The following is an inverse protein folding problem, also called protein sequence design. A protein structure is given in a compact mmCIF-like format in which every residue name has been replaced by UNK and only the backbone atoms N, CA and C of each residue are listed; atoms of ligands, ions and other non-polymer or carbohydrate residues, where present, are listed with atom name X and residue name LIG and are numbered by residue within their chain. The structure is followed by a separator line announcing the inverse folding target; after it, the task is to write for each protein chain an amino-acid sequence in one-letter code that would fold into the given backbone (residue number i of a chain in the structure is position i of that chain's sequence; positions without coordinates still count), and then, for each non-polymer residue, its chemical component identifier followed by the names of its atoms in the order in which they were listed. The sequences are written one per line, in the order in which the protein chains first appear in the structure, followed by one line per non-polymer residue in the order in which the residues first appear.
data_IF_439973681978
#
_entry.id   IF_439973681978
#
_cell.length_a   1.000
_cell.length_b   1.000
_cell.length_c   1.000
_cell.angle_alpha   90.00
_cell.angle_beta   90.00
_cell.angle_gamma   90.00
#
_symmetry.space_group_name_H-M   'P 1'
#
loop_
_entity.id
_entity.type
_entity.pdbx_description
1 polymer ?
#
# COMPACT_ATOMS: atom_id res chain seq x y z
N UNK A 1 -18.95 -13.61 -4.01
CA UNK A 1 -17.56 -12.56 -5.07
C UNK A 1 -17.88 -11.09 -4.37
N UNK A 2 -17.19 -11.23 -3.33
CA UNK A 2 -17.27 -9.09 -3.06
C UNK A 2 -17.40 -8.33 -4.52
N UNK A 3 -18.19 -7.20 -4.59
CA UNK A 3 -17.44 -6.98 -5.52
C UNK A 3 -16.04 -6.24 -5.35
N UNK A 4 -15.84 -6.45 -6.77
CA UNK A 4 -13.74 -5.62 -7.06
C UNK A 4 -13.41 -4.96 -6.51
N UNK A 5 -12.49 -4.67 -5.70
CA UNK A 5 -11.85 -4.17 -4.86
C UNK A 5 -11.23 -3.44 -5.73
N UNK A 6 -10.14 -3.90 -6.78
CA UNK A 6 -10.05 -3.38 -8.26
C UNK A 6 -11.06 -2.23 -8.88
N UNK A 7 -11.78 -1.98 -8.56
CA UNK A 7 -12.34 -1.22 -9.31
C UNK A 7 -12.80 0.30 -8.75
N UNK A 8 -12.49 0.17 -7.16
CA UNK A 8 -12.55 0.86 -6.22
C UNK A 8 -11.11 2.02 -6.14
N UNK A 9 -10.14 1.26 -6.30
CA UNK A 9 -8.97 1.93 -6.05
C UNK A 9 -8.72 2.94 -7.09
N UNK A 10 -9.75 2.64 -8.97
CA UNK A 10 -9.28 3.95 -9.50
C UNK A 10 -10.20 4.96 -9.32
N UNK A 11 -10.80 4.79 -8.71
CA UNK A 11 -11.95 6.45 -7.96
C UNK A 11 -11.54 6.93 -6.62
N UNK A 12 -10.76 6.19 -5.98
CA UNK A 12 -9.85 7.04 -4.67
C UNK A 12 -8.67 8.18 -5.75
N UNK A 13 -9.00 9.63 -4.98
CA UNK A 13 -7.96 10.52 -5.48
C UNK A 13 -7.33 10.80 -4.98
N UNK A 14 -6.49 9.71 -4.16
CA UNK A 14 -5.44 9.56 -3.44
C UNK A 14 -4.45 8.74 -4.39
N UNK A 15 -5.09 7.64 -4.77
CA UNK A 15 -4.21 7.01 -6.04
C UNK A 15 -4.48 7.22 -6.42
N UNK A 16 -4.85 8.78 -7.39
CA UNK A 16 -5.16 9.23 -8.72
C UNK A 16 -3.88 10.39 -8.79
N UNK A 17 -3.67 10.83 -7.48
CA UNK A 17 -2.07 11.70 -7.65
C UNK A 17 -1.28 10.91 -7.41
N UNK A 18 -0.63 9.78 -7.14
CA UNK A 18 0.43 9.01 -7.42
C UNK A 18 1.00 8.63 -9.08
N UNK A 19 2.30 8.84 -9.15
CA UNK A 19 2.83 8.83 -10.37
C UNK A 19 2.73 7.49 -10.44
N UNK A 20 3.06 7.01 -12.32
CA UNK A 20 2.80 5.45 -12.65
C UNK A 20 3.80 4.74 -11.85
N UNK A 21 5.25 4.94 -11.70
CA UNK A 21 5.92 3.95 -10.46
C UNK A 21 5.20 3.76 -9.16
N UNK A 22 4.88 4.74 -8.44
CA UNK A 22 3.94 4.91 -7.15
C UNK A 22 2.56 3.81 -7.28
N UNK A 23 1.94 4.08 -8.29
CA UNK A 23 0.88 3.19 -8.93
C UNK A 23 0.99 1.65 -8.75
N UNK A 24 2.28 1.27 -9.23
CA UNK A 24 2.62 -0.10 -9.85
C UNK A 24 2.74 -0.54 -7.97
N UNK A 25 3.92 0.20 -7.67
CA UNK A 25 4.10 0.04 -6.33
C UNK A 25 2.96 -0.66 -5.27
N UNK A 26 1.73 0.60 -5.50
CA UNK A 26 0.76 0.37 -4.53
C UNK A 26 0.21 -0.88 -4.50
N UNK A 27 -0.11 -1.33 -6.46
CA UNK A 27 -0.81 -2.44 -6.22
C UNK A 27 -0.27 -3.67 -6.33
N UNK A 28 1.20 -3.63 -6.49
CA UNK A 28 1.95 -4.53 -5.85
C UNK A 28 1.97 -4.63 -4.36
N UNK A 29 2.06 -4.30 -3.62
CA UNK A 29 1.88 -4.04 -2.30
C UNK A 29 0.18 -3.94 -1.62
N UNK A 30 -0.82 -4.47 -2.62
CA UNK A 30 -2.09 -4.58 -2.64
C UNK A 30 -2.32 -6.23 -2.43
N UNK A 31 -1.80 -6.63 -3.52
CA UNK A 31 -1.44 -8.24 -3.92
C UNK A 31 -0.38 -8.98 -2.97
N UNK A 32 0.20 -8.17 -2.74
CA UNK A 32 0.84 -9.04 -1.28
C UNK A 32 0.67 -8.76 -0.31
N UNK A 33 -0.58 -8.10 -0.07
CA UNK A 33 -1.24 -8.03 1.25
C UNK A 33 -1.55 -9.54 1.64
N UNK A 34 -1.31 -9.77 3.18
CA UNK A 34 -1.67 -11.08 3.49
C UNK A 34 -3.59 -10.78 4.00
N UNK A 35 -3.73 -11.98 4.69
CA UNK A 35 -5.27 -12.14 4.82
C UNK A 35 -5.55 -10.65 5.75
N UNK A 36 -5.22 -9.75 6.48
CA UNK A 36 -5.29 -8.43 7.34
C UNK A 36 -4.41 -7.53 6.56
N UNK A 37 -4.44 -7.31 5.51
CA UNK A 37 -4.16 -5.88 4.79
C UNK A 37 -2.57 -5.69 4.92
N UNK A 38 -1.82 -6.64 5.65
CA UNK A 38 -0.58 -5.81 6.31
C UNK A 38 0.31 -7.01 5.23
N UNK A 39 1.66 -6.07 4.37
CA UNK A 39 2.32 -5.84 3.83
C UNK A 39 3.71 -5.52 4.35
N UNK A 40 5.02 -6.56 3.58
CA UNK A 40 6.16 -6.06 4.26
C UNK A 40 6.74 -4.92 3.34
N UNK A 41 7.18 -3.88 3.75
CA UNK A 41 7.66 -2.80 3.25
C UNK A 41 9.28 -2.55 3.13
N UNK A 42 9.40 -3.83 3.32
CA UNK A 42 11.14 -4.06 3.52
C UNK A 42 11.84 -3.58 1.75
N UNK A 43 12.74 -2.67 1.71
CA UNK A 43 12.62 -1.94 0.36
C UNK A 43 13.64 -3.36 -0.65
N UNK A 44 14.53 -3.95 -0.47
CA UNK A 44 14.74 -5.14 -0.99
C UNK A 44 13.79 -5.71 -1.07
N UNK A 45 12.90 -7.05 0.17
CA UNK A 45 11.62 -7.28 -0.90
C UNK A 45 10.94 -6.42 -1.81
N UNK A 46 10.28 -5.46 -1.62
CA UNK A 46 9.70 -4.85 -2.66
C UNK A 46 10.54 -4.74 -4.01
N UNK A 47 11.55 -4.78 -3.85
CA UNK A 47 12.83 -4.60 -5.06
C UNK A 47 12.59 -6.04 -5.92
N UNK A 48 12.62 -6.85 -4.66
CA UNK A 48 12.73 -8.54 -5.61
C UNK A 48 11.11 -8.90 -6.09
N UNK A 49 10.31 -8.54 -5.10
CA UNK A 49 8.78 -9.09 -5.96
C UNK A 49 7.93 -8.21 -6.44
N UNK A 50 8.01 -6.76 -6.56
CA UNK A 50 7.45 -5.77 -7.68
C UNK A 50 8.31 -5.39 -8.90
N UNK A 51 9.93 -5.12 -8.71
CA UNK A 51 10.61 -4.45 -9.57
C UNK A 51 11.47 -5.23 -10.10
N UNK A 52 11.70 -6.26 -9.81
CA UNK A 52 12.46 -7.28 -9.81
C UNK A 52 13.79 -7.07 -10.85
N UNK A 53 13.16 -6.61 -12.57
CA UNK A 53 13.78 -6.18 -13.73
C UNK A 53 14.38 -4.82 -13.82
N UNK A 54 13.43 -3.82 -12.69
CA UNK A 54 14.03 -2.60 -12.93
C UNK A 54 14.64 -2.25 -12.55
N UNK A 55 15.82 -1.00 -13.21
CA UNK A 55 17.10 -0.12 -12.72
C UNK A 55 16.19 1.06 -11.51
N UNK A 56 15.40 0.44 -10.09
CA UNK A 56 14.99 1.37 -9.74
C UNK A 56 15.84 1.36 -7.69
N UNK A 57 16.34 1.96 -7.18
CA UNK A 57 17.04 2.16 -6.45
C UNK A 57 16.34 1.65 -4.72
N UNK A 58 16.65 1.22 -3.78
CA UNK A 58 16.02 1.07 -2.60
C UNK A 58 16.25 2.28 -1.76
N UNK A 59 16.22 3.81 -1.85
CA UNK A 59 16.30 5.01 -1.63
C UNK A 59 14.89 5.62 -2.60
N UNK A 60 14.63 5.34 -3.89
CA UNK A 60 13.92 5.79 -4.65
C UNK A 60 12.46 4.85 -4.37
N UNK A 61 12.28 3.47 -4.07
CA UNK A 61 11.30 2.65 -3.16
C UNK A 61 11.10 3.55 -2.00
N UNK A 62 11.59 4.04 -1.40
CA UNK A 62 11.61 4.38 -0.05
C UNK A 62 10.96 5.73 0.20
N UNK A 63 11.43 6.47 -0.88
CA UNK A 63 10.66 7.88 -1.36
C UNK A 63 8.80 7.54 -2.22
N UNK A 64 8.71 6.36 -2.37
CA UNK A 64 7.87 5.76 -2.64
C UNK A 64 6.60 5.66 -1.70
N UNK A 65 7.14 5.22 -0.93
CA UNK A 65 6.91 4.43 0.01
C UNK A 65 6.30 5.47 1.07
N UNK A 66 6.87 6.56 1.46
CA UNK A 66 6.77 8.16 2.18
C UNK A 66 5.53 8.65 1.56
N UNK A 67 5.56 8.87 -0.07
CA UNK A 67 4.42 9.01 -0.64
C UNK A 67 3.13 8.82 -0.38
N UNK A 68 3.13 6.98 -0.65
CA UNK A 68 1.94 6.74 -0.16
C UNK A 68 0.96 6.85 1.48
N UNK A 69 2.46 7.04 2.18
CA UNK A 69 2.05 7.12 3.67
C UNK A 69 1.67 8.66 4.10
N UNK A 70 2.08 9.75 3.41
CA UNK A 70 1.25 11.04 3.32
C UNK A 70 0.55 11.28 2.48
N UNK A 71 -0.06 10.04 1.71
CA UNK A 71 -1.56 10.60 0.92
C UNK A 71 -2.28 9.66 1.96
N UNK A 72 -1.55 8.95 2.86
CA UNK A 72 -2.55 8.18 3.81
C UNK A 72 -3.15 6.24 3.00
N UNK A 73 -2.36 6.31 2.05
CA UNK A 73 -2.75 4.73 1.36
C UNK A 73 -2.04 3.72 1.86
N UNK A 74 -1.27 3.86 2.67
CA UNK A 74 -0.36 3.11 3.83
C UNK A 74 -0.22 3.19 5.06
N UNK A 75 -0.14 3.02 5.64
CA UNK A 75 0.09 3.26 7.17
C UNK A 75 1.30 2.22 7.71
N UNK A 76 3.13 2.86 8.27
CA UNK A 76 3.73 1.93 8.26
C UNK A 76 3.35 1.12 10.07
N UNK A 77 3.75 -0.16 10.22
CA UNK A 77 4.24 -0.48 11.83
C UNK A 77 5.16 -0.54 12.32
N UNK A 78 5.26 0.06 13.79
CA UNK A 78 6.53 0.34 14.56
C UNK A 78 6.53 -1.32 14.52
N UNK A 79 7.17 -2.54 14.16
CA UNK A 79 7.66 -3.87 13.81
C UNK A 79 9.06 -4.50 13.72
N UNK A 80 9.58 -4.90 14.58
CA UNK A 80 11.43 -4.92 13.98
C UNK A 80 11.27 -5.84 12.61
N UNK A 81 10.42 -6.36 12.07
CA UNK A 81 10.80 -7.06 10.75
C UNK A 81 9.57 -5.87 9.57
N UNK A 82 9.57 -4.57 9.91
CA UNK A 82 9.05 -3.34 8.91
C UNK A 82 7.88 -3.70 7.95
N UNK A 83 6.90 -3.59 8.47
CA UNK A 83 5.36 -4.13 7.76
C UNK A 83 4.57 -2.66 7.88
N UNK A 84 3.88 -2.75 6.99
CA UNK A 84 3.03 -1.41 6.72
C UNK A 84 1.15 -1.93 6.96
N UNK A 85 0.30 -1.33 7.14
CA UNK A 85 -0.97 -1.35 6.79
C UNK A 85 -1.70 -0.90 5.50
N UNK A 86 -2.20 -1.49 5.02
CA UNK A 86 -2.92 -0.83 3.67
C UNK A 86 -4.47 -0.97 3.77
N UNK A 87 -5.00 0.49 4.41
CA UNK A 87 -6.25 0.96 4.26
C UNK A 87 -6.78 0.31 3.04
N UNK A 88 -7.82 -0.85 2.82
CA UNK A 88 -8.70 -1.12 1.93
C UNK A 88 -9.99 -0.35 2.79
N UNK A 89 -10.67 0.29 2.61
CA UNK A 89 -12.09 0.88 3.04
C UNK A 89 -12.79 -0.42 3.62
N UNK A 90 -13.21 -0.30 4.55
CA UNK A 90 -14.24 0.86 5.27
C UNK A 90 -13.48 1.72 6.04
N UNK A 91 -13.63 3.37 6.23
CA UNK A 91 -13.25 3.92 7.35
C UNK A 91 -14.82 3.96 8.18
N UNK A 92 -16.08 3.42 7.18
CA UNK A 92 -17.51 3.30 8.22
C UNK A 92 -17.03 1.91 9.16
N UNK A 93 -16.41 0.53 8.81
CA UNK A 93 -16.18 -0.17 9.92
C UNK A 93 -15.23 0.28 11.07
N UNK A 94 -14.12 1.11 10.86
CA UNK A 94 -13.16 1.59 11.78
C UNK A 94 -14.83 2.54 12.19
N UNK A 95 -15.68 3.31 11.88
CA UNK A 95 -16.17 4.23 12.97
C UNK A 95 -17.30 3.74 13.36
N UNK A 96 -17.55 2.16 13.00
CA UNK A 96 -19.01 1.52 13.65
C UNK A 96 -18.19 0.73 15.25
N UNK A 97 -16.74 0.42 14.93
CA UNK A 97 -16.20 -0.31 16.29
C UNK A 97 -15.77 0.86 17.02
N UNK A 98 -15.33 2.13 16.47
CA UNK A 98 -14.96 3.42 17.69
C UNK A 98 -16.06 3.84 18.10
N UNK A 99 -17.15 3.30 17.78
CA UNK A 99 -18.78 3.57 19.25
C UNK A 99 -19.15 2.84 19.77
N UNK A 100 -19.02 1.45 19.94
CA UNK A 100 -18.85 0.43 20.89
C UNK A 100 -18.36 1.01 22.05
#
# INVERSE_FOLDING_TARGET
MEPDMLNCIWQNPAFGRLTYRQKVLYIGLLYYADGFWRVNIDTAFIKAMIFSYDHIKMEEIEEDLNRLEQLGLIYRLETDEGYAWLPSLTWREIVDELRR
#
